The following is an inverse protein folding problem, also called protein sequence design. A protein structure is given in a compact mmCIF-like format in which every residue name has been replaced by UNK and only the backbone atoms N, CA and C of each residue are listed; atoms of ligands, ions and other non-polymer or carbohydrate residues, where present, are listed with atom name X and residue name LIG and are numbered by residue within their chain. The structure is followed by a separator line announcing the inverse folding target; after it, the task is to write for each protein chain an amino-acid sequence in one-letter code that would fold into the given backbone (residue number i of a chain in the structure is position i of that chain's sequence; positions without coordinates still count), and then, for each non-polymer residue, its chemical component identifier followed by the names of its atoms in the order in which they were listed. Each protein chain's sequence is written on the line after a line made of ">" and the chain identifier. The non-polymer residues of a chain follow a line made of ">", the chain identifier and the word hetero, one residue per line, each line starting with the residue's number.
data_IF_749971986621
#
_entry.id   IF_749971986621
#
_cell.length_a   1.000
_cell.length_b   1.000
_cell.length_c   1.000
_cell.angle_alpha   90.00
_cell.angle_beta   90.00
_cell.angle_gamma   90.00
#
_symmetry.space_group_name_H-M   'P 1'
#
loop_
_entity.id
_entity.type
_entity.pdbx_description
1 polymer ?
#
# COMPACT_ATOMS: atom_id res chain seq x y z
N UNK A 1 -27.93 33.86 50.60
CA UNK A 1 -28.07 33.45 51.87
C UNK A 1 -26.95 33.63 53.62
N UNK A 2 -26.79 33.95 54.21
CA UNK A 2 -26.23 34.11 54.92
C UNK A 2 -26.25 32.88 55.91
N UNK A 3 -24.96 31.96 56.42
CA UNK A 3 -25.27 30.66 57.28
C UNK A 3 -25.37 31.28 58.79
N UNK A 4 -26.26 31.01 58.88
CA UNK A 4 -27.19 30.83 60.55
C UNK A 4 -27.15 29.60 61.26
N UNK A 5 -26.44 29.72 62.65
CA UNK A 5 -26.63 28.68 63.58
C UNK A 5 -28.17 28.25 63.87
N UNK A 6 -28.36 27.25 64.72
CA UNK A 6 -29.55 26.62 65.04
C UNK A 6 -30.11 27.78 65.81
N UNK A 7 -29.35 28.73 66.69
CA UNK A 7 -29.94 29.83 67.53
C UNK A 7 -30.12 31.04 66.94
N UNK A 8 -30.29 31.12 65.10
CA UNK A 8 -30.64 32.27 63.95
C UNK A 8 -29.64 33.10 64.08
N UNK A 9 -28.44 32.98 65.06
CA UNK A 9 -27.17 33.97 64.29
C UNK A 9 -26.59 33.99 63.31
N UNK A 10 -26.58 35.04 62.81
CA UNK A 10 -25.69 35.12 61.47
C UNK A 10 -24.17 34.91 61.70
N UNK A 11 -23.54 33.86 60.98
CA UNK A 11 -22.08 33.26 61.32
C UNK A 11 -21.39 34.33 60.27
N UNK A 12 -20.37 34.52 60.58
CA UNK A 12 -19.44 35.75 59.80
C UNK A 12 -18.61 34.58 59.02
N UNK A 13 -18.84 34.05 57.85
CA UNK A 13 -17.89 33.61 57.16
C UNK A 13 -16.82 34.00 56.35
N UNK A 14 -15.75 34.52 57.31
CA UNK A 14 -14.69 35.43 56.46
C UNK A 14 -13.91 34.51 54.98
N UNK A 15 -13.86 33.04 54.98
CA UNK A 15 -13.85 32.40 53.46
C UNK A 15 -14.66 31.32 53.58
N UNK A 16 -14.69 31.23 52.51
CA UNK A 16 -16.06 30.15 51.50
C UNK A 16 -14.56 28.63 51.87
N UNK A 17 -15.19 27.55 52.02
CA UNK A 17 -14.61 26.15 52.15
C UNK A 17 -14.19 26.06 50.92
N UNK A 18 -13.03 25.49 50.58
CA UNK A 18 -12.81 25.25 49.20
C UNK A 18 -13.08 24.06 49.05
N UNK A 19 -13.89 24.19 47.59
CA UNK A 19 -14.45 23.04 46.85
C UNK A 19 -13.37 22.59 46.58
N UNK A 20 -13.11 20.78 47.22
CA UNK A 20 -12.43 20.06 46.78
C UNK A 20 -12.66 19.21 45.01
N UNK A 21 -11.77 19.32 44.37
CA UNK A 21 -11.86 18.39 42.88
C UNK A 21 -12.11 17.21 43.90
N UNK A 22 -12.55 16.39 42.54
CA UNK A 22 -13.01 14.48 42.89
C UNK A 22 -11.72 14.15 43.06
N UNK A 23 -10.30 14.61 42.79
CA UNK A 23 -9.11 13.96 43.42
C UNK A 23 -8.56 14.19 44.49
N UNK A 24 -9.33 15.33 45.59
CA UNK A 24 -8.78 15.42 46.85
C UNK A 24 -9.84 15.12 48.09
N UNK A 25 -10.49 14.12 47.69
CA UNK A 25 -11.15 13.54 48.67
C UNK A 25 -10.78 12.01 49.32
N UNK A 26 -9.62 12.31 50.28
CA UNK A 26 -8.94 11.41 50.83
C UNK A 26 -10.24 10.55 51.70
N UNK A 27 -9.98 8.89 51.40
CA UNK A 27 -11.05 8.05 51.56
C UNK A 27 -10.65 7.52 53.60
N UNK A 28 -12.10 8.27 53.81
CA UNK A 28 -12.72 8.32 55.16
C UNK A 28 -13.45 7.05 55.37
N UNK A 29 -13.27 6.30 55.56
CA UNK A 29 -13.39 4.67 55.86
C UNK A 29 -14.74 4.52 56.05
N UNK A 30 -16.06 4.48 55.55
CA UNK A 30 -16.92 3.90 55.48
C UNK A 30 -18.12 3.50 53.76
N UNK A 31 -17.09 3.78 52.61
CA UNK A 31 -18.14 3.68 51.35
C UNK A 31 -17.57 2.83 50.42
N UNK A 32 -16.99 1.46 50.72
CA UNK A 32 -15.97 0.69 50.03
C UNK A 32 -16.95 -0.12 48.77
N UNK A 33 -18.48 0.27 49.02
CA UNK A 33 -19.29 0.67 47.61
C UNK A 33 -18.92 1.45 46.50
N UNK A 34 -18.43 2.42 46.90
CA UNK A 34 -18.59 3.71 46.23
C UNK A 34 -17.27 3.69 45.54
N UNK A 35 -15.61 3.14 46.17
CA UNK A 35 -14.97 2.92 45.49
C UNK A 35 -14.80 1.77 44.98
N UNK A 36 -15.74 0.64 44.76
CA UNK A 36 -15.34 -0.27 43.81
C UNK A 36 -16.84 0.06 42.45
N UNK A 37 -17.44 0.75 42.53
CA UNK A 37 -18.49 1.48 41.69
C UNK A 37 -17.88 2.23 40.80
N UNK A 38 -16.83 2.84 41.17
CA UNK A 38 -15.68 4.03 40.93
C UNK A 38 -15.01 3.21 39.75
N UNK A 39 -14.08 2.23 40.88
CA UNK A 39 -13.46 1.09 39.37
C UNK A 39 -14.03 0.53 38.37
N UNK A 40 -15.24 0.39 38.75
CA UNK A 40 -15.86 0.03 37.67
C UNK A 40 -16.07 0.57 36.51
N UNK A 41 -16.43 2.01 36.85
CA UNK A 41 -17.05 3.10 35.78
C UNK A 41 -15.49 3.61 35.51
N UNK A 42 -14.59 3.18 35.40
CA UNK A 42 -13.04 3.61 35.06
C UNK A 42 -12.60 2.50 34.15
N UNK A 43 -13.31 1.60 34.03
CA UNK A 43 -12.87 -0.20 33.73
C UNK A 43 -13.92 -0.18 32.48
N UNK A 44 -14.85 0.33 32.41
CA UNK A 44 -15.97 0.38 31.53
C UNK A 44 -15.72 1.17 30.29
N UNK A 45 -15.34 2.32 31.02
CA UNK A 45 -14.94 3.89 30.15
C UNK A 45 -13.93 3.35 29.41
N UNK A 46 -12.68 2.74 30.02
CA UNK A 46 -11.56 2.14 29.05
C UNK A 46 -11.56 0.96 28.47
N UNK A 47 -13.19 0.59 28.17
CA UNK A 47 -13.26 -0.87 27.62
C UNK A 47 -13.45 -0.37 26.76
N UNK A 48 -15.10 0.98 26.82
CA UNK A 48 -15.72 1.81 26.11
C UNK A 48 -15.26 2.41 24.78
N UNK A 49 -13.53 2.90 25.13
CA UNK A 49 -12.72 3.50 24.26
C UNK A 49 -11.80 2.97 23.29
N UNK A 50 -11.50 1.18 24.08
CA UNK A 50 -10.67 0.95 23.07
C UNK A 50 -11.76 -0.11 22.43
N UNK A 51 -12.69 -0.32 22.83
CA UNK A 51 -14.11 -0.99 21.37
C UNK A 51 -13.97 0.25 20.72
N UNK A 52 -13.98 1.42 20.69
CA UNK A 52 -14.19 2.67 19.66
C UNK A 52 -13.38 3.13 18.90
N UNK A 53 -11.98 2.87 19.10
CA UNK A 53 -10.56 2.59 18.48
C UNK A 53 -10.51 1.43 17.82
N UNK A 54 -10.89 0.54 18.42
CA UNK A 54 -10.63 -1.08 17.48
C UNK A 54 -12.00 -0.91 16.10
N UNK A 55 -13.23 0.05 16.38
CA UNK A 55 -14.06 0.35 15.44
C UNK A 55 -13.59 1.23 14.25
N UNK A 56 -12.75 2.19 14.81
CA UNK A 56 -12.62 3.17 13.82
C UNK A 56 -11.35 2.37 13.07
N UNK A 57 -10.74 1.90 13.48
CA UNK A 57 -9.70 0.62 12.97
C UNK A 57 -9.37 -0.16 11.14
N UNK A 58 -11.07 -0.47 12.03
CA UNK A 58 -11.66 -1.75 11.15
C UNK A 58 -11.90 -0.78 9.84
N UNK A 59 -12.68 0.55 10.27
CA UNK A 59 -13.67 1.06 9.31
C UNK A 59 -11.75 1.89 8.15
N UNK A 60 -11.10 2.30 8.61
CA UNK A 60 -10.19 2.72 8.12
C UNK A 60 -9.03 1.82 7.25
N UNK A 61 -8.98 0.74 7.61
CA UNK A 61 -8.53 -0.78 7.07
C UNK A 61 -9.76 -0.84 5.76
N UNK A 62 -10.73 -1.51 6.25
CA UNK A 62 -12.09 -1.62 4.72
C UNK A 62 -12.13 0.13 3.87
N UNK A 63 -12.37 1.24 3.77
CA UNK A 63 -12.06 2.07 3.04
C UNK A 63 -10.72 2.10 2.51
N UNK A 64 -9.38 1.79 2.77
CA UNK A 64 -8.08 1.72 2.70
C UNK A 64 -8.27 0.36 1.22
N UNK A 65 -8.56 -0.58 1.65
CA UNK A 65 -9.16 -2.11 0.75
C UNK A 65 -9.73 -1.61 -0.22
N UNK A 66 -10.67 -0.77 0.00
CA UNK A 66 -11.90 -0.43 -1.19
C UNK A 66 -10.85 0.40 -1.88
N UNK A 67 -9.89 1.39 -1.40
CA UNK A 67 -9.44 2.34 -2.14
C UNK A 67 -8.36 1.77 -3.43
N UNK A 68 -7.14 0.64 -2.67
CA UNK A 68 -6.47 -0.15 -3.43
C UNK A 68 -7.10 -0.86 -4.68
N UNK A 69 -8.57 -1.46 -4.47
CA UNK A 69 -9.40 -2.25 -5.12
C UNK A 69 -9.91 -0.89 -6.27
N UNK A 70 -10.37 0.06 -6.17
CA UNK A 70 -10.85 1.22 -6.99
C UNK A 70 -9.31 1.12 -7.59
N UNK A 71 -8.18 1.26 -7.29
CA UNK A 71 -7.13 2.00 -8.42
C UNK A 71 -6.37 0.95 -9.15
N UNK A 72 -6.64 -0.24 -8.78
CA UNK A 72 -6.16 -1.29 -9.21
C UNK A 72 -7.06 -1.84 -10.42
N UNK A 73 -8.23 -1.05 -10.92
CA UNK A 73 -9.45 -1.44 -11.71
C UNK A 73 -9.34 -0.48 -12.80
N UNK A 74 -8.99 0.47 -11.82
CA UNK A 74 -8.15 2.68 -12.72
C UNK A 74 -7.38 1.87 -13.82
N UNK A 75 -6.02 1.79 -13.26
CA UNK A 75 -5.04 1.00 -13.68
C UNK A 75 -4.99 -0.24 -14.85
N UNK A 76 -5.93 -1.36 -14.42
CA UNK A 76 -6.30 -2.80 -15.30
C UNK A 76 -6.79 -1.37 -16.71
N UNK A 77 -8.12 -0.80 -16.55
CA UNK A 77 -8.47 -0.28 -17.98
C UNK A 77 -8.02 0.70 -18.69
N UNK A 78 -6.87 1.43 -17.49
CA UNK A 78 -6.00 2.09 -18.49
C UNK A 78 -4.85 1.81 -19.06
N UNK A 79 -4.79 0.47 -18.85
CA UNK A 79 -3.51 -0.21 -19.53
C UNK A 79 -4.62 -1.37 -20.81
N UNK A 80 -5.51 -1.57 -20.43
CA UNK A 80 -6.06 -2.15 -21.83
C UNK A 80 -6.64 -1.08 -22.78
N UNK A 81 -6.79 0.27 -22.67
CA UNK A 81 -7.17 1.08 -23.44
C UNK A 81 -5.44 1.55 -23.94
N UNK A 82 -4.34 1.57 -23.24
CA UNK A 82 -3.39 1.89 -24.18
C UNK A 82 -2.97 0.57 -24.59
N UNK A 83 -3.24 -0.87 -24.88
CA UNK A 83 -3.11 -1.96 -25.80
C UNK A 83 -4.08 -1.80 -26.64
N UNK A 84 -5.14 -1.30 -26.57
CA UNK A 84 -6.10 -1.37 -27.38
C UNK A 84 -5.49 -0.16 -28.79
N UNK A 85 -5.13 1.19 -28.04
CA UNK A 85 -4.24 2.02 -29.31
C UNK A 85 -3.65 1.79 -29.73
N UNK A 86 -2.14 0.50 -29.18
CA UNK A 86 -1.36 -0.41 -29.88
C UNK A 86 -1.48 -1.51 -30.79
N UNK A 87 -2.58 -1.77 -30.65
CA UNK A 87 -3.50 -2.82 -31.72
C UNK A 87 -3.64 -2.09 -32.67
N UNK A 88 -4.74 -1.23 -32.92
CA UNK A 88 -4.78 -0.14 -34.17
C UNK A 88 -3.64 0.03 -34.95
N UNK A 89 -3.02 0.93 -34.16
CA UNK A 89 -1.52 1.51 -34.93
C UNK A 89 -0.65 0.64 -35.22
N UNK A 90 -0.56 -0.70 -34.98
CA UNK A 90 0.26 -2.14 -35.23
C UNK A 90 -1.20 -2.19 -36.64
N UNK A 91 -2.07 -2.13 -36.79
CA UNK A 91 -3.07 -2.65 -37.58
C UNK A 91 -2.80 -1.34 -38.84
N UNK A 92 -2.48 -0.46 -38.62
CA UNK A 92 -2.50 0.91 -39.55
C UNK A 92 -1.22 0.48 -40.12
N UNK A 93 0.09 0.43 -39.50
CA UNK A 93 1.01 -0.16 -40.06
C UNK A 93 1.42 -1.19 -41.09
N UNK A 94 0.66 -2.26 -40.47
CA UNK A 94 0.79 -3.55 -41.16
C UNK A 94 0.10 -3.02 -42.55
N UNK A 95 -1.37 -2.30 -42.47
CA UNK A 95 -1.97 -2.26 -44.05
C UNK A 95 -1.03 -1.23 -44.68
N UNK A 96 -0.33 0.13 -43.99
CA UNK A 96 0.57 0.39 -45.07
C UNK A 96 1.92 -0.27 -45.30
N UNK A 97 2.43 -1.47 -44.91
CA UNK A 97 3.51 -1.96 -45.54
C UNK A 97 3.16 -2.92 -46.25
N UNK A 98 1.41 -3.41 -46.15
CA UNK A 98 0.95 -4.33 -47.47
C UNK A 98 0.68 -3.55 -48.33
N UNK A 99 0.45 -2.48 -48.30
CA UNK A 99 0.55 -1.40 -49.56
C UNK A 99 1.57 -1.30 -50.60
N UNK A 100 2.02 -1.00 -49.61
CA UNK A 100 3.88 -0.33 -50.11
C UNK A 100 4.49 -1.61 -50.49
N UNK A 101 4.48 -2.97 -49.79
CA UNK A 101 4.71 -4.39 -51.05
C UNK A 101 3.96 -4.45 -52.51
N UNK A 102 2.62 -4.21 -52.22
CA UNK A 102 1.71 -4.29 -53.38
C UNK A 102 2.48 -3.09 -54.22
N UNK A 103 2.59 -2.17 -54.20
CA UNK A 103 3.21 -0.89 -54.91
C UNK A 103 5.15 -1.79 -55.73
N UNK A 104 5.28 -1.67 -54.80
CA UNK A 104 6.59 -2.57 -55.08
C UNK A 104 6.78 -4.23 -56.01
N UNK A 105 6.17 -4.96 -55.88
CA UNK A 105 5.60 -6.53 -56.34
C UNK A 105 5.34 -5.10 -57.75
N UNK A 106 4.11 -4.38 -57.89
CA UNK A 106 3.95 -4.04 -59.17
C UNK A 106 4.94 -3.16 -59.76
N UNK A 107 5.81 -2.79 -59.41
CA UNK A 107 7.05 -1.94 -59.92
C UNK A 107 8.06 -2.76 -60.08
N UNK A 108 8.41 -3.86 -59.91
CA UNK A 108 9.22 -5.11 -59.83
C UNK A 108 8.87 -6.26 -60.94
N UNK A 109 7.18 -6.32 -61.27
CA UNK A 109 7.27 -6.69 -62.43
C UNK A 109 7.46 -5.87 -63.50
N UNK A 110 6.98 -4.80 -63.67
CA UNK A 110 7.36 -3.12 -64.57
C UNK A 110 8.84 -3.35 -65.01
N UNK A 111 9.97 -3.32 -64.30
CA UNK A 111 11.05 -2.79 -64.29
C UNK A 111 12.17 -4.22 -63.80
N UNK A 112 12.73 -4.28 -64.83
CA UNK A 112 14.25 -5.43 -64.57
C UNK A 112 14.60 -5.89 -62.88
N UNK A 113 14.38 -7.15 -62.54
CA UNK A 113 14.51 -7.59 -60.98
C UNK A 113 16.23 -7.25 -60.90
N UNK A 114 16.49 -6.09 -60.22
CA UNK A 114 17.25 -5.49 -59.42
C UNK A 114 17.76 -6.53 -58.32
N UNK A 115 18.55 -7.30 -58.63
CA UNK A 115 18.70 -7.93 -57.10
C UNK A 115 19.08 -7.45 -55.91
N UNK A 116 20.05 -6.26 -56.08
CA UNK A 116 20.55 -5.38 -55.03
C UNK A 116 20.03 -4.48 -54.44
N UNK A 117 18.23 -4.28 -55.06
CA UNK A 117 17.48 -3.67 -53.59
C UNK A 117 16.79 -4.89 -52.73
N UNK A 118 16.18 -5.93 -53.72
CA UNK A 118 16.14 -7.08 -52.99
C UNK A 118 16.97 -7.76 -51.65
N UNK A 119 18.40 -7.99 -51.87
CA UNK A 119 19.50 -7.71 -50.58
C UNK A 119 18.86 -6.40 -49.63
N UNK A 120 18.93 -5.57 -49.88
CA UNK A 120 19.16 -4.13 -48.96
C UNK A 120 17.71 -4.07 -48.29
N UNK A 121 16.42 -4.85 -49.22
CA UNK A 121 15.16 -4.56 -48.23
C UNK A 121 15.32 -6.16 -47.00
N UNK A 122 15.55 -7.23 -47.60
CA UNK A 122 16.31 -7.99 -46.88
C UNK A 122 16.59 -7.89 -45.34
N UNK A 123 18.18 -7.02 -45.65
CA UNK A 123 19.07 -6.69 -44.92
C UNK A 123 18.68 -6.01 -43.40
N UNK A 124 17.24 -5.11 -44.30
CA UNK A 124 16.82 -4.05 -43.44
C UNK A 124 15.85 -4.93 -42.48
N UNK A 125 14.71 -5.97 -43.34
CA UNK A 125 14.05 -6.74 -42.55
C UNK A 125 14.59 -7.02 -40.82
N UNK A 126 15.73 -7.93 -41.38
CA UNK A 126 16.30 -8.65 -40.55
C UNK A 126 17.27 -7.71 -39.04
N UNK A 127 17.46 -6.32 -39.39
CA UNK A 127 17.74 -5.52 -38.27
C UNK A 127 17.07 -4.94 -37.79
N UNK A 128 15.95 -4.33 -38.30
CA UNK A 128 14.31 -4.46 -37.58
C UNK A 128 13.84 -5.63 -36.99
N UNK A 129 14.16 -6.39 -37.07
CA UNK A 129 13.17 -7.72 -36.84
C UNK A 129 14.57 -8.39 -35.10
N UNK A 130 15.55 -7.89 -35.61
CA UNK A 130 16.82 -8.37 -34.17
C UNK A 130 16.65 -7.06 -33.53
N UNK A 131 16.44 -5.83 -33.69
CA UNK A 131 15.94 -4.71 -32.59
C UNK A 131 14.95 -4.48 -32.07
N UNK A 132 13.85 -5.41 -32.84
CA UNK A 132 12.35 -5.80 -31.81
C UNK A 132 12.59 -7.06 -30.92
N UNK A 133 13.48 -7.73 -31.70
CA UNK A 133 13.70 -8.98 -30.52
C UNK A 133 14.62 -8.24 -29.13
N UNK A 134 15.68 -7.60 -29.32
CA UNK A 134 16.39 -7.15 -28.79
C UNK A 134 15.29 -6.08 -27.66
N UNK A 135 14.39 -5.77 -28.25
CA UNK A 135 13.59 -4.64 -27.02
C UNK A 135 12.59 -5.47 -26.28
N UNK A 136 12.24 -6.34 -26.86
CA UNK A 136 11.19 -7.91 -25.97
C UNK A 136 11.86 -8.50 -25.80
N UNK A 137 13.46 -8.89 -25.81
CA UNK A 137 14.40 -9.86 -24.48
C UNK A 137 14.45 -8.34 -23.41
N UNK A 138 14.70 -7.60 -23.75
CA UNK A 138 14.86 -6.39 -22.65
C UNK A 138 13.87 -6.42 -21.68
N UNK A 139 12.53 -6.07 -22.43
CA UNK A 139 11.43 -6.00 -21.30
C UNK A 139 11.22 -7.21 -20.47
N UNK A 140 11.32 -8.77 -21.01
CA UNK A 140 10.61 -10.20 -20.56
C UNK A 140 11.96 -10.08 -19.53
N UNK A 141 13.18 -9.24 -20.05
CA UNK A 141 14.43 -9.56 -18.41
C UNK A 141 13.82 -8.41 -17.31
N UNK A 142 13.66 -7.58 -17.59
CA UNK A 142 12.78 -6.56 -16.48
C UNK A 142 11.88 -7.11 -15.86
N UNK A 143 11.30 -7.66 -16.55
CA UNK A 143 9.54 -8.08 -16.49
C UNK A 143 9.84 -9.51 -14.82
N UNK A 144 11.15 -10.48 -15.16
CA UNK A 144 11.42 -11.47 -14.62
C UNK A 144 11.73 -11.09 -13.55
N UNK A 145 12.66 -9.56 -13.29
CA UNK A 145 13.50 -9.57 -11.89
C UNK A 145 12.59 -8.46 -11.10
N UNK A 146 11.37 -8.11 -11.84
CA UNK A 146 10.44 -7.36 -11.18
C UNK A 146 9.69 -8.98 -10.29
N UNK A 147 9.14 -9.09 -11.22
CA UNK A 147 8.05 -10.69 -10.35
C UNK A 147 8.70 -11.66 -9.00
N UNK A 148 10.55 -11.64 -9.71
CA UNK A 148 11.33 -12.24 -7.93
C UNK A 148 11.24 -11.35 -7.22
N UNK A 149 11.35 -10.30 -7.23
CA UNK A 149 11.00 -9.29 -6.41
C UNK A 149 9.49 -9.09 -5.53
N UNK A 150 8.95 -9.41 -6.59
CA UNK A 150 7.50 -9.22 -5.91
C UNK A 150 7.41 -10.60 -5.01
N UNK A 151 7.81 -11.86 -5.04
CA UNK A 151 8.01 -13.06 -4.34
C UNK A 151 8.34 -12.62 -3.40
N UNK A 152 9.75 -12.19 -3.31
CA UNK A 152 10.69 -11.79 -1.89
C UNK A 152 9.98 -10.54 -1.36
N UNK A 153 9.09 -10.08 -1.66
CA UNK A 153 8.13 -9.02 -1.10
C UNK A 153 7.15 -9.85 -0.02
N UNK A 154 6.51 -10.52 -1.19
CA UNK A 154 5.01 -11.64 -0.68
C UNK A 154 5.91 -13.08 0.78
N UNK A 155 6.97 -13.31 0.90
CA UNK A 155 7.62 -13.98 1.40
C UNK A 155 8.09 -13.27 3.10
N UNK A 156 8.69 -11.54 2.71
CA UNK A 156 9.08 -11.26 4.17
C UNK A 156 7.38 -10.71 4.52
N UNK A 157 6.43 -10.17 3.67
CA UNK A 157 5.18 -10.25 4.53
C UNK A 157 4.70 -11.18 5.31
N UNK A 158 4.36 -12.21 4.62
CA UNK A 158 4.41 -13.51 5.54
C UNK A 158 5.12 -13.54 6.68
N UNK A 159 6.49 -13.98 6.36
CA UNK A 159 7.00 -14.09 8.23
C UNK A 159 6.89 -12.87 8.74
N UNK A 160 6.90 -11.76 8.63
CA UNK A 160 6.08 -10.62 9.30
C UNK A 160 4.97 -10.78 9.96
N UNK A 161 3.42 -11.35 9.45
CA UNK A 161 2.74 -11.75 9.74
C UNK A 161 2.78 -12.54 11.00
N UNK A 162 3.93 -13.93 10.77
CA UNK A 162 3.89 -14.53 11.76
C UNK A 162 4.68 -13.92 12.97
N UNK A 163 5.69 -13.48 12.83
CA UNK A 163 6.17 -12.83 13.85
C UNK A 163 5.23 -11.58 14.36
N UNK A 164 4.39 -10.96 13.93
CA UNK A 164 3.19 -10.16 14.64
C UNK A 164 2.18 -11.14 15.51
N UNK A 165 1.87 -12.03 14.93
CA UNK A 165 1.37 -13.26 15.66
C UNK A 165 2.12 -13.64 17.36
N UNK A 166 3.18 -14.28 16.67
CA UNK A 166 3.98 -14.39 18.41
C UNK A 166 3.94 -13.39 18.87
N UNK A 167 4.40 -11.91 18.50
CA UNK A 167 4.32 -10.92 19.46
C UNK A 167 2.98 -10.64 20.02
N UNK A 168 2.11 -11.15 19.33
CA UNK A 168 0.33 -11.01 20.54
C UNK A 168 0.05 -12.21 21.42
N UNK A 169 0.66 -13.22 20.84
CA UNK A 169 0.38 -13.85 21.83
C UNK A 169 1.27 -14.07 22.88
N UNK A 170 2.64 -13.30 23.30
CA UNK A 170 3.21 -13.10 23.97
C UNK A 170 2.88 -12.30 25.22
N UNK A 171 2.56 -10.89 24.06
CA UNK A 171 1.92 -9.94 25.14
C UNK A 171 0.64 -10.32 25.76
N UNK A 172 -0.47 -11.49 25.20
CA UNK A 172 -1.34 -11.48 25.75
C UNK A 172 -1.13 -12.74 26.85
N UNK A 173 0.28 -13.82 26.75
CA UNK A 173 0.27 -14.36 27.58
C UNK A 173 1.44 -13.88 29.05
N UNK A 174 2.09 -13.23 28.92
CA UNK A 174 3.33 -12.09 29.27
C UNK A 174 3.64 -11.26 29.97
N UNK A 175 2.51 -10.24 29.23
CA UNK A 175 2.51 -9.09 29.26
C UNK A 175 3.75 -8.22 28.84
N UNK A 176 4.47 -7.82 29.73
CA UNK A 176 5.75 -6.69 29.14
C UNK A 176 6.85 -8.06 29.94
N UNK A 177 7.14 -8.71 28.83
CA UNK A 177 8.31 -9.53 28.96
C UNK A 177 9.63 -8.72 28.00
N UNK A 178 11.01 -9.63 28.15
CA UNK A 178 12.13 -8.91 27.77
C UNK A 178 12.00 -9.58 26.34
N UNK A 179 11.09 -11.09 26.30
CA UNK A 179 11.01 -11.57 24.82
C UNK A 179 10.31 -10.53 23.74
N UNK A 180 9.71 -10.19 24.35
CA UNK A 180 8.32 -9.04 23.39
C UNK A 180 9.65 -7.86 22.85
N UNK A 181 10.49 -7.76 23.29
CA UNK A 181 11.37 -6.76 22.89
C UNK A 181 11.86 -7.57 21.95
N UNK A 182 12.59 -8.38 21.85
CA UNK A 182 13.47 -8.85 20.90
C UNK A 182 12.62 -9.30 19.97
N UNK A 183 11.36 -9.85 20.11
CA UNK A 183 10.50 -10.04 18.78
C UNK A 183 9.82 -8.30 18.41
N UNK A 184 10.07 -7.64 18.96
CA UNK A 184 9.88 -6.27 18.23
C UNK A 184 10.61 -5.69 17.73
N UNK A 185 11.92 -6.21 17.97
CA UNK A 185 12.90 -5.94 17.01
C UNK A 185 13.30 -6.52 15.75
N UNK A 186 13.07 -7.64 15.73
CA UNK A 186 12.95 -8.49 14.81
C UNK A 186 11.53 -8.19 13.75
N UNK A 187 10.57 -7.84 13.84
CA UNK A 187 9.29 -6.47 13.74
C UNK A 187 10.08 -5.65 13.18
N UNK A 188 10.66 -4.82 13.60
CA UNK A 188 11.07 -3.90 13.14
C UNK A 188 12.04 -4.40 11.69
N UNK A 189 12.93 -4.91 12.01
CA UNK A 189 13.79 -5.56 10.93
C UNK A 189 13.29 -5.57 9.89
N UNK A 190 12.04 -6.99 10.00
CA UNK A 190 11.01 -7.02 9.05
C UNK A 190 10.73 -6.14 8.11
N UNK A 191 9.88 -5.53 9.07
CA UNK A 191 9.50 -4.06 8.49
C UNK A 191 9.91 -3.18 7.20
N UNK A 192 11.33 -2.69 8.12
CA UNK A 192 12.51 -2.16 6.96
C UNK A 192 13.01 -2.94 5.85
N UNK A 193 13.20 -4.50 5.76
CA UNK A 193 13.35 -5.21 4.27
C UNK A 193 11.83 -5.32 3.66
N UNK A 194 10.84 -4.93 4.34
CA UNK A 194 9.55 -4.72 3.13
C UNK A 194 9.77 -3.70 2.51
N UNK A 195 10.35 -2.57 3.69
CA UNK A 195 9.79 -1.47 2.73
C UNK A 195 11.00 -1.00 1.75
N UNK A 196 12.29 -2.10 1.91
CA UNK A 196 13.00 -1.74 1.23
C UNK A 196 12.84 -2.53 -0.25
N UNK A 197 12.05 -3.58 0.05
CA UNK A 197 12.17 -4.23 -1.17
C UNK A 197 10.22 -3.76 -1.99
N UNK A 198 9.18 -3.06 -1.45
CA UNK A 198 8.34 -2.19 -1.73
C UNK A 198 9.10 -1.08 -2.55
N UNK A 199 10.08 -0.46 -2.62
CA UNK A 199 10.95 0.88 -3.02
C UNK A 199 11.62 0.63 -4.27
N UNK A 200 12.10 -0.86 -4.26
CA UNK A 200 12.76 -1.61 -5.48
C UNK A 200 11.93 -1.75 -6.59
N UNK A 201 10.23 -2.52 -6.28
CA UNK A 201 9.29 -2.92 -7.15
C UNK A 201 9.00 -1.68 -7.53
N UNK A 202 8.76 -0.61 -7.03
CA UNK A 202 8.33 0.61 -7.46
C UNK A 202 9.49 1.33 -8.42
N UNK A 203 10.76 0.96 -8.33
CA UNK A 203 11.96 1.85 -9.45
C UNK A 203 11.63 1.09 -10.50
N UNK A 204 11.79 -0.56 -10.17
CA UNK A 204 11.66 -1.20 -11.35
C UNK A 204 10.16 -1.13 -12.32
N UNK A 205 9.04 -0.66 -11.29
CA UNK A 205 7.72 -0.31 -12.46
C UNK A 205 8.02 0.24 -13.34
N UNK A 206 8.64 1.97 -13.07
CA UNK A 206 9.33 3.01 -13.79
C UNK A 206 10.26 2.67 -14.89
N UNK A 207 10.86 2.09 -14.33
CA UNK A 207 11.84 1.38 -15.84
C UNK A 207 11.26 0.57 -16.90
N UNK A 208 10.12 -0.61 -16.11
CA UNK A 208 9.12 -1.30 -16.63
C UNK A 208 8.58 0.20 -17.89
N UNK A 209 7.97 1.16 -17.23
CA UNK A 209 6.79 1.61 -17.93
C UNK A 209 7.71 2.94 -18.79
N UNK A 210 8.77 2.82 -18.60
CA UNK A 210 9.64 3.74 -19.79
C UNK A 210 9.76 2.77 -21.11
N UNK A 211 10.36 1.34 -20.67
CA UNK A 211 10.55 0.47 -21.75
C UNK A 211 9.34 0.15 -22.54
N UNK A 212 8.31 0.11 -21.88
CA UNK A 212 6.59 -0.26 -22.52
C UNK A 212 6.80 0.86 -23.10
N UNK A 213 7.18 2.10 -23.01
CA UNK A 213 6.87 3.46 -23.85
C UNK A 213 7.93 3.27 -24.99
N UNK A 214 8.92 2.85 -24.94
CA UNK A 214 9.98 2.39 -25.88
C UNK A 214 9.52 1.40 -26.96
N UNK A 215 8.54 0.71 -26.40
CA UNK A 215 7.80 -0.72 -26.80
C UNK A 215 6.67 0.22 -27.69
N UNK A 216 6.23 1.01 -27.37
CA UNK A 216 5.01 1.84 -27.97
C UNK A 216 4.92 3.05 -28.94
N UNK A 217 6.22 3.59 -28.76
CA UNK A 217 6.52 4.43 -30.05
C UNK A 217 7.48 4.23 -31.15
N UNK A 218 6.62 3.48 -31.53
CA UNK A 218 6.74 3.29 -33.50
C UNK A 218 5.71 3.89 -33.86
#
# INVERSE_FOLDING_TARGET
>A
MPYMDQGGNTLQIEKRPPLKTSEELEDTAEDSTVSELRKQILQLKMTARSKAIQGIRLQIIHCKDKLSQQNSDLNYRNDLERYRGTVLENVEELNFIRQKLRELEVANNIRNKDSRLGEVLEGLLDKMALSAERRRSRYLELKAAMLERKLDLAYAVKHFDGLFKHYNDEKAKNGHSPRLVEIGSELKSERDIINEASTAIRRHNKELEAVEQYLLEE
#
